data_IF_575651351754
#
_entry.id   IF_575651351754
#
_cell.length_a   1.000
_cell.length_b   1.000
_cell.length_c   1.000
_cell.angle_alpha   90.00
_cell.angle_beta   90.00
_cell.angle_gamma   90.00
#
_symmetry.space_group_name_H-M   'P 1'
#
loop_
_entity.id
_entity.type
_entity.pdbx_description
1 polymer ?
#
# COMPACT_ATOMS: atom_id res chain seq x y z
N UNK A 1 -20.26 -39.52 -54.95
CA UNK A 1 -20.89 -38.78 -54.91
C UNK A 1 -21.12 -38.28 -53.53
N UNK A 2 -20.65 -37.16 -53.20
CA UNK A 2 -20.58 -36.98 -51.70
C UNK A 2 -21.53 -35.93 -51.83
N UNK A 3 -22.34 -35.94 -50.95
CA UNK A 3 -23.54 -34.40 -50.91
C UNK A 3 -23.06 -33.71 -50.00
N UNK A 4 -22.70 -32.55 -50.63
CA UNK A 4 -22.05 -31.16 -49.85
C UNK A 4 -23.67 -30.65 -49.50
N UNK A 5 -23.27 -30.65 -48.53
CA UNK A 5 -24.72 -29.77 -47.09
C UNK A 5 -24.54 -28.42 -47.24
N UNK A 6 -25.81 -28.10 -47.99
CA UNK A 6 -25.39 -26.51 -48.07
C UNK A 6 -25.99 -26.06 -46.56
N UNK A 7 -25.13 -25.36 -45.63
CA UNK A 7 -25.50 -24.82 -44.40
C UNK A 7 -25.22 -23.25 -44.73
N UNK A 8 -26.37 -22.53 -45.10
CA UNK A 8 -26.74 -21.30 -45.05
C UNK A 8 -26.65 -20.71 -43.59
N UNK A 9 -25.70 -19.95 -43.71
CA UNK A 9 -25.79 -19.22 -42.39
C UNK A 9 -27.06 -18.55 -41.84
N UNK A 10 -27.35 -19.11 -40.73
CA UNK A 10 -28.44 -18.57 -39.80
C UNK A 10 -28.07 -17.18 -39.16
N UNK A 11 -28.79 -16.18 -39.86
CA UNK A 11 -28.28 -14.91 -39.24
C UNK A 11 -29.81 -14.90 -38.41
N UNK A 12 -29.61 -15.32 -37.25
CA UNK A 12 -30.56 -14.92 -36.59
C UNK A 12 -30.51 -13.49 -36.03
N UNK A 13 -31.61 -12.71 -35.89
CA UNK A 13 -31.91 -11.65 -35.44
C UNK A 13 -30.55 -10.76 -34.43
N UNK A 14 -29.73 -9.93 -34.62
CA UNK A 14 -29.02 -9.58 -33.55
C UNK A 14 -29.67 -9.25 -32.10
N UNK A 15 -29.72 -10.30 -31.74
CA UNK A 15 -30.33 -10.75 -29.88
C UNK A 15 -28.89 -9.05 -29.19
N UNK A 16 -29.36 -8.33 -28.60
CA UNK A 16 -29.00 -7.24 -27.76
C UNK A 16 -27.76 -7.85 -27.24
N UNK A 17 -26.59 -7.80 -27.52
CA UNK A 17 -24.58 -8.65 -27.68
C UNK A 17 -24.94 -8.47 -25.61
N UNK A 18 -25.71 -7.65 -25.31
CA UNK A 18 -25.72 -7.18 -23.70
C UNK A 18 -26.69 -8.02 -23.31
N UNK A 19 -27.93 -8.33 -23.49
CA UNK A 19 -28.80 -9.40 -23.16
C UNK A 19 -28.12 -11.27 -23.06
N UNK A 20 -27.59 -11.11 -24.42
CA UNK A 20 -27.04 -12.68 -24.52
C UNK A 20 -25.63 -12.35 -23.57
N UNK A 21 -25.30 -11.95 -23.56
CA UNK A 21 -24.10 -12.33 -22.43
C UNK A 21 -24.48 -12.26 -20.87
N UNK A 22 -25.21 -11.79 -20.67
CA UNK A 22 -26.12 -11.99 -19.36
C UNK A 22 -26.32 -13.05 -19.10
N UNK A 23 -27.44 -13.47 -20.18
CA UNK A 23 -28.19 -14.83 -20.43
C UNK A 23 -27.28 -16.32 -20.16
N UNK A 24 -26.07 -16.33 -21.15
CA UNK A 24 -24.55 -16.64 -20.65
C UNK A 24 -23.89 -17.07 -19.47
N UNK A 25 -23.68 -15.93 -18.98
CA UNK A 25 -23.00 -15.64 -18.07
C UNK A 25 -23.83 -16.50 -16.83
N UNK A 26 -25.29 -16.40 -16.61
CA UNK A 26 -25.82 -16.95 -15.67
C UNK A 26 -26.22 -18.53 -16.02
N UNK A 27 -26.20 -18.17 -17.13
CA UNK A 27 -26.13 -20.36 -17.66
C UNK A 27 -24.76 -21.04 -17.09
N UNK A 28 -23.67 -19.82 -17.41
CA UNK A 28 -22.50 -20.70 -16.94
C UNK A 28 -22.78 -20.86 -15.22
N UNK A 29 -23.01 -19.73 -14.73
CA UNK A 29 -22.73 -19.27 -13.14
C UNK A 29 -23.41 -20.70 -12.80
N UNK A 30 -24.94 -21.11 -13.08
CA UNK A 30 -25.62 -21.99 -12.50
C UNK A 30 -24.92 -23.66 -13.27
N UNK A 31 -24.70 -23.56 -13.75
CA UNK A 31 -23.83 -24.79 -14.20
C UNK A 31 -22.87 -24.94 -13.27
N UNK A 32 -21.66 -24.01 -13.09
CA UNK A 32 -20.97 -24.39 -12.07
C UNK A 32 -21.39 -23.83 -10.55
N UNK A 33 -22.18 -23.49 -9.87
CA UNK A 33 -22.74 -23.71 -9.38
C UNK A 33 -21.74 -22.64 -8.52
N UNK A 34 -21.56 -21.09 -9.14
CA UNK A 34 -20.84 -20.09 -8.99
C UNK A 34 -21.51 -19.10 -8.89
N UNK A 35 -21.21 -18.14 -8.63
CA UNK A 35 -21.90 -16.35 -9.39
C UNK A 35 -20.19 -15.65 -9.07
N UNK A 36 -19.71 -16.09 -10.37
CA UNK A 36 -18.25 -15.80 -10.59
C UNK A 36 -17.96 -14.91 -12.47
N UNK A 37 -19.09 -14.99 -12.92
CA UNK A 37 -19.16 -14.59 -14.34
C UNK A 37 -19.49 -13.48 -14.21
N UNK A 38 -19.60 -12.29 -14.50
CA UNK A 38 -20.48 -10.93 -14.98
C UNK A 38 -19.87 -10.31 -16.73
N UNK A 39 -21.37 -9.57 -16.78
CA UNK A 39 -20.61 -8.74 -17.99
C UNK A 39 -19.57 -7.60 -18.17
N UNK A 40 -18.89 -7.59 -18.55
CA UNK A 40 -17.50 -6.52 -18.44
C UNK A 40 -18.06 -5.29 -17.87
N UNK A 41 -19.40 -4.39 -18.56
CA UNK A 41 -19.63 -3.39 -17.66
C UNK A 41 -20.02 -3.36 -16.19
N UNK A 42 -20.60 -4.56 -15.87
CA UNK A 42 -20.59 -4.96 -14.34
C UNK A 42 -19.58 -5.31 -14.10
N UNK A 43 -18.48 -5.47 -14.30
CA UNK A 43 -16.99 -5.53 -14.20
C UNK A 43 -16.54 -4.54 -13.62
N UNK A 44 -16.35 -3.38 -14.74
CA UNK A 44 -15.84 -2.28 -14.94
C UNK A 44 -15.64 -1.45 -14.06
N UNK A 45 -16.62 -1.27 -12.86
CA UNK A 45 -16.67 -0.14 -11.66
C UNK A 45 -15.81 -0.54 -10.92
N UNK A 46 -15.91 0.71 -9.97
CA UNK A 46 -14.96 0.71 -8.27
C UNK A 46 -15.34 -0.60 -7.82
N UNK A 47 -16.32 -1.74 -8.10
CA UNK A 47 -16.41 -2.85 -7.44
C UNK A 47 -15.54 -3.47 -7.32
N UNK A 48 -14.12 -3.26 -7.58
CA UNK A 48 -13.66 -3.98 -7.26
C UNK A 48 -12.41 -3.21 -6.33
N UNK A 49 -12.96 -2.00 -5.71
CA UNK A 49 -11.80 -1.39 -4.77
C UNK A 49 -13.02 -1.01 -3.71
N UNK A 50 -13.16 -1.23 -2.91
CA UNK A 50 -14.42 -1.11 -1.81
C UNK A 50 -14.51 0.33 -1.41
N UNK A 51 -13.01 0.64 -0.84
CA UNK A 51 -12.89 1.90 -0.40
C UNK A 51 -10.92 2.25 -0.84
N UNK A 52 -11.53 3.52 -0.06
CA UNK A 52 -9.74 4.25 -0.67
C UNK A 52 -9.06 4.70 0.40
N UNK A 53 -7.64 5.13 1.18
CA UNK A 53 -7.01 5.64 2.32
C UNK A 53 -6.58 6.26 2.15
N UNK A 54 -7.07 7.95 2.03
CA UNK A 54 -5.71 9.00 1.67
C UNK A 54 -4.93 9.38 2.87
N UNK A 55 -3.93 8.92 2.72
CA UNK A 55 -2.40 8.81 3.20
C UNK A 55 -2.52 10.72 4.13
N UNK A 56 -2.98 11.22 3.49
CA UNK A 56 -2.34 13.02 4.09
C UNK A 56 -1.47 13.38 3.00
N UNK A 57 -0.86 12.52 2.40
CA UNK A 57 0.46 12.80 1.59
C UNK A 57 0.24 12.94 -0.24
N UNK A 58 -0.05 14.25 -0.37
CA UNK A 58 -1.11 14.47 -1.69
C UNK A 58 0.34 13.66 -3.01
N UNK A 59 1.23 13.69 -2.82
CA UNK A 59 2.28 13.61 -3.93
C UNK A 59 1.74 11.85 -3.85
N UNK A 60 2.27 10.94 -2.62
CA UNK A 60 1.79 9.78 -2.86
C UNK A 60 0.67 8.84 -3.07
N UNK A 61 -0.56 9.58 -2.64
CA UNK A 61 -2.07 9.40 -2.76
C UNK A 61 -2.37 9.45 -4.37
N UNK A 62 -1.62 10.49 -5.13
CA UNK A 62 -1.78 10.58 -6.63
C UNK A 62 -1.37 9.84 -7.31
N UNK A 63 0.28 9.15 -6.88
CA UNK A 63 1.12 8.62 -7.45
C UNK A 63 0.24 6.98 -7.63
N UNK A 64 -0.62 6.87 -6.19
CA UNK A 64 -0.77 5.23 -5.94
C UNK A 64 -2.42 5.11 -7.01
N UNK A 65 -3.24 6.16 -6.32
CA UNK A 65 -4.65 6.34 -7.05
C UNK A 65 -4.78 6.56 -8.22
N UNK A 66 -4.17 7.55 -8.72
CA UNK A 66 -4.53 8.61 -9.67
C UNK A 66 -5.42 9.54 -9.61
N UNK A 67 -5.87 10.46 -10.51
CA UNK A 67 -6.28 11.76 -9.99
C UNK A 67 -7.90 11.73 -9.66
N UNK A 68 -8.63 10.47 -10.26
CA UNK A 68 -9.86 10.19 -9.75
C UNK A 68 -9.66 9.02 -8.83
N UNK A 69 -9.35 8.79 -7.93
CA UNK A 69 -9.21 7.83 -6.40
C UNK A 69 -8.04 7.94 -6.19
N UNK A 70 -7.44 9.40 -5.58
CA UNK A 70 -6.17 9.19 -5.14
C UNK A 70 -6.39 8.23 -3.59
N UNK A 71 -4.85 7.70 -3.17
CA UNK A 71 -4.76 6.68 -1.73
C UNK A 71 -4.57 5.76 -2.01
N UNK A 72 -4.19 4.85 -1.21
CA UNK A 72 -4.12 3.46 -0.78
C UNK A 72 -5.73 2.61 -1.33
N UNK A 73 -5.40 1.71 -2.00
CA UNK A 73 -6.86 0.80 -2.51
C UNK A 73 -7.03 -0.05 -1.71
N UNK A 74 -8.17 -0.25 -0.99
CA UNK A 74 -8.28 -1.54 -0.26
C UNK A 74 -8.91 -3.00 -1.05
N UNK A 75 -9.08 -3.86 -0.15
CA UNK A 75 -9.21 -4.98 -1.32
C UNK A 75 -8.25 -5.70 -1.90
N UNK A 76 -6.79 -5.24 -2.00
CA UNK A 76 -5.18 -5.48 -2.79
C UNK A 76 -4.32 -5.58 -1.47
N UNK A 77 -3.84 -6.47 -2.01
CA UNK A 77 -2.17 -6.56 -1.87
C UNK A 77 -1.15 -5.86 -2.04
N UNK A 78 -0.36 -4.89 -1.05
CA UNK A 78 0.70 -4.35 -1.39
C UNK A 78 2.11 -4.31 -1.23
N UNK A 79 2.94 -4.41 -1.39
CA UNK A 79 4.27 -4.20 -1.15
C UNK A 79 5.07 -3.11 -0.87
N UNK A 80 5.37 -2.61 0.54
CA UNK A 80 6.18 -1.57 0.56
C UNK A 80 7.67 -1.95 0.36
N UNK A 81 8.67 -1.74 0.64
CA UNK A 81 9.99 -2.14 0.32
C UNK A 81 10.93 -1.00 -0.08
N UNK A 82 12.09 -1.90 0.54
CA UNK A 82 13.57 -0.21 0.71
C UNK A 82 14.65 -1.07 1.39
N UNK A 83 15.51 -0.07 1.33
CA UNK A 83 16.98 -0.47 2.35
C UNK A 83 16.34 -0.60 4.03
N UNK A 84 17.10 -0.28 4.97
CA UNK A 84 16.94 -0.20 6.45
C UNK A 84 16.62 0.92 6.42
N UNK A 85 16.03 1.58 7.76
CA UNK A 85 16.20 2.84 8.44
C UNK A 85 15.38 3.80 7.40
N UNK A 86 14.62 3.32 5.97
CA UNK A 86 13.96 4.61 5.05
C UNK A 86 12.10 4.68 5.04
N UNK A 87 11.97 4.18 6.47
CA UNK A 87 10.42 4.46 7.28
C UNK A 87 9.56 3.46 6.52
N UNK A 88 9.76 2.21 6.36
CA UNK A 88 8.72 0.85 5.99
C UNK A 88 7.27 1.13 6.83
N UNK A 89 8.03 0.42 7.87
CA UNK A 89 7.40 0.57 9.26
C UNK A 89 6.38 1.67 9.44
N UNK A 90 6.89 3.45 9.73
CA UNK A 90 6.36 4.21 9.74
C UNK A 90 5.31 4.47 9.12
N UNK A 91 5.95 3.86 7.12
CA UNK A 91 4.70 4.45 6.62
C UNK A 91 3.53 3.11 6.84
N UNK A 92 3.73 2.42 6.80
CA UNK A 92 2.62 1.19 7.37
C UNK A 92 1.75 1.30 8.26
N UNK A 93 2.39 1.64 9.42
CA UNK A 93 1.53 2.47 10.49
C UNK A 93 0.70 3.40 10.14
N UNK A 94 1.62 4.20 9.18
CA UNK A 94 0.70 5.48 9.14
C UNK A 94 -0.32 5.53 8.29
N UNK A 95 -0.67 3.96 6.75
CA UNK A 95 -1.78 3.93 6.61
C UNK A 95 -2.50 2.70 7.14
N UNK A 96 -2.61 2.51 8.30
CA UNK A 96 -3.32 1.75 9.37
C UNK A 96 -3.80 2.79 9.81
N UNK A 97 -3.25 3.73 10.29
CA UNK A 97 -3.87 5.22 11.24
C UNK A 97 -4.75 5.50 10.29
N UNK A 98 -4.56 5.53 9.35
CA UNK A 98 -5.87 6.47 8.18
C UNK A 98 -6.52 5.39 7.88
N UNK A 99 -6.44 4.39 7.87
CA UNK A 99 -7.66 3.75 7.82
C UNK A 99 -8.89 3.51 8.45
N UNK A 100 -8.21 3.29 9.98
CA UNK A 100 -9.06 3.54 11.43
C UNK A 100 -9.80 4.43 11.61
N UNK A 101 -9.12 5.86 10.86
CA UNK A 101 -9.61 6.67 10.70
C UNK A 101 -10.50 7.48 10.19
N UNK A 102 -10.76 7.02 8.97
CA UNK A 102 -12.05 7.05 7.50
C UNK A 102 -12.42 5.87 7.86
N UNK A 103 -12.06 4.51 7.78
CA UNK A 103 -13.14 3.76 6.86
C UNK A 103 -13.58 2.79 8.37
N UNK A 104 -13.25 2.94 9.55
CA UNK A 104 -13.53 2.64 10.54
C UNK A 104 -12.87 1.61 10.56
N UNK A 105 -11.58 0.70 9.81
CA UNK A 105 -10.88 -0.32 10.06
C UNK A 105 -10.38 -0.52 11.40
N UNK A 106 -10.00 -1.96 11.49
CA UNK A 106 -9.24 -2.81 12.32
C UNK A 106 -7.92 -3.43 11.78
N UNK A 107 -6.86 -3.60 12.55
CA UNK A 107 -5.61 -3.82 11.53
C UNK A 107 -5.43 -5.32 12.89
N UNK A 108 -4.81 -5.98 11.99
CA UNK A 108 -4.47 -7.30 12.11
C UNK A 108 -2.32 -7.27 11.62
N UNK A 109 -1.89 -6.77 13.06
CA UNK A 109 -0.27 -6.45 12.98
C UNK A 109 0.69 -7.51 13.12
N UNK A 110 0.93 -8.58 11.93
CA UNK A 110 2.05 -9.46 12.46
C UNK A 110 3.38 -8.51 12.44
N UNK A 111 4.44 -8.61 13.59
CA UNK A 111 5.45 -7.78 14.40
C UNK A 111 6.42 -8.98 14.28
N UNK A 112 6.58 -9.03 13.16
CA UNK A 112 7.74 -10.20 12.91
C UNK A 112 9.47 -9.52 13.87
N UNK A 113 9.57 -7.86 13.06
CA UNK A 113 11.12 -7.55 13.92
C UNK A 113 10.68 -6.82 14.98
N UNK A 114 9.10 -7.01 15.81
CA UNK A 114 9.20 -6.95 17.12
C UNK A 114 9.26 -4.73 17.16
N UNK A 115 8.65 -3.82 15.92
CA UNK A 115 9.21 -3.05 15.93
C UNK A 115 8.07 -2.07 16.72
N UNK A 116 6.76 -2.71 17.42
CA UNK A 116 5.90 -1.65 17.72
C UNK A 116 6.35 -1.69 19.02
N UNK A 117 7.65 -0.53 19.18
CA UNK A 117 7.68 0.32 20.50
C UNK A 117 6.62 1.22 21.06
N UNK A 118 6.98 1.51 22.28
CA UNK A 118 5.87 2.61 22.80
C UNK A 118 6.35 4.37 22.10
N UNK A 119 7.42 4.25 21.71
CA UNK A 119 7.94 5.23 20.83
C UNK A 119 7.23 5.12 19.44
N UNK A 120 7.43 4.08 18.84
CA UNK A 120 6.76 4.14 17.20
C UNK A 120 5.37 4.40 17.49
N UNK A 121 4.65 3.53 18.50
CA UNK A 121 3.14 3.67 19.24
C UNK A 121 2.75 5.27 19.20
N UNK A 122 3.66 5.66 19.78
CA UNK A 122 3.27 7.28 20.47
C UNK A 122 3.50 7.90 18.95
N UNK A 123 4.59 8.08 18.33
CA UNK A 123 5.21 8.42 16.95
C UNK A 123 4.14 8.51 16.05
N UNK A 124 3.57 7.49 15.78
CA UNK A 124 2.14 7.29 14.84
C UNK A 124 1.06 7.79 15.29
N UNK A 125 0.34 7.47 16.42
CA UNK A 125 -0.56 8.17 17.36
C UNK A 125 -1.35 7.23 16.90
N UNK A 126 -1.09 5.85 16.66
CA UNK A 126 -2.65 4.95 16.14
C UNK A 126 -2.98 4.26 17.50
N UNK A 127 -4.19 4.59 17.18
CA UNK A 127 -5.24 3.63 18.60
C UNK A 127 -5.01 2.13 18.30
N UNK A 128 -3.73 1.50 19.33
CA UNK A 128 -3.92 0.53 19.70
C UNK A 128 -4.77 -0.57 20.33
N UNK A 129 -6.15 -0.32 20.63
CA UNK A 129 -7.37 -0.43 21.02
C UNK A 129 -8.11 -1.23 19.54
N UNK A 130 -7.49 -0.82 18.34
CA UNK A 130 -8.23 -1.19 16.95
C UNK A 130 -7.17 -2.08 16.48
N UNK A 131 -5.79 -2.19 17.09
CA UNK A 131 -4.72 -3.33 16.66
C UNK A 131 -5.01 -4.32 17.28
N UNK A 132 -5.21 -5.87 16.91
CA UNK A 132 -4.35 -7.12 16.70
C UNK A 132 -3.06 -7.26 17.10
N UNK A 133 -2.51 -7.43 17.77
CA UNK A 133 -0.76 -7.71 17.30
C UNK A 133 -0.50 -9.26 17.57
N UNK A 134 0.52 -9.71 16.48
CA UNK A 134 1.22 -11.02 16.75
C UNK A 134 2.35 -10.84 16.27
N UNK A 135 3.02 -12.06 17.00
CA UNK A 135 4.25 -12.20 16.46
C UNK A 135 5.25 -13.38 16.13
N UNK A 136 4.57 -13.54 14.67
CA UNK A 136 5.07 -15.25 14.76
C UNK A 136 6.56 -15.30 14.25
N UNK A 137 6.75 -16.52 14.40
CA UNK A 137 8.81 -17.43 14.45
C UNK A 137 8.55 -17.80 13.04
N UNK A 138 7.86 -17.83 12.16
CA UNK A 138 7.73 -18.24 10.99
C UNK A 138 7.00 -18.20 10.30
N UNK A 139 7.65 -17.94 8.73
CA UNK A 139 6.84 -17.78 7.50
C UNK A 139 5.14 -18.73 7.43
N UNK A 140 5.89 -19.50 7.58
CA UNK A 140 4.63 -20.35 8.03
C UNK A 140 3.21 -19.97 8.55
N UNK A 141 3.71 -19.55 10.07
CA UNK A 141 2.54 -19.45 11.31
C UNK A 141 2.10 -17.69 10.63
N UNK A 142 3.27 -16.92 9.87
CA UNK A 142 2.72 -15.98 9.13
C UNK A 142 1.06 -16.13 7.59
N UNK A 143 1.57 -17.06 7.40
CA UNK A 143 0.81 -17.62 6.18
C UNK A 143 -1.06 -18.35 6.99
N UNK A 144 -0.56 -18.99 7.88
CA UNK A 144 -1.67 -19.59 8.16
C UNK A 144 -2.35 -18.66 9.46
N UNK A 145 -1.91 -18.05 10.04
CA UNK A 145 -2.96 -17.54 10.64
C UNK A 145 -3.47 -16.13 9.81
N UNK A 146 -2.97 -15.45 8.82
CA UNK A 146 -3.95 -14.94 8.05
C UNK A 146 -4.83 -15.63 6.91
N UNK A 147 -4.53 -16.88 6.72
CA UNK A 147 -5.45 -17.44 6.22
C UNK A 147 -6.32 -17.90 7.26
N UNK A 148 -6.51 -18.31 8.66
CA UNK A 148 -7.39 -18.53 9.46
C UNK A 148 -8.04 -17.16 9.38
N UNK A 149 -7.64 -16.00 9.82
CA UNK A 149 -8.12 -14.59 9.80
C UNK A 149 -9.61 -14.03 8.64
N UNK A 150 -8.46 -14.15 6.78
CA UNK A 150 -9.38 -14.25 6.04
C UNK A 150 -10.78 -14.84 5.82
N UNK A 151 -10.90 -16.62 6.29
CA UNK A 151 -11.78 -17.42 6.54
C UNK A 151 -12.77 -16.80 7.66
N UNK A 152 -12.55 -16.30 8.34
CA UNK A 152 -13.31 -15.91 9.84
C UNK A 152 -14.01 -14.20 9.09
N UNK A 153 -13.36 -13.77 8.05
CA UNK A 153 -13.83 -12.50 7.35
C UNK A 153 -14.84 -12.47 6.56
N UNK A 154 -14.89 -14.03 5.93
CA UNK A 154 -15.82 -13.93 5.42
C UNK A 154 -17.82 -13.78 5.46
N UNK A 155 -17.97 -13.09 4.28
CA UNK A 155 -18.80 -12.64 4.89
C UNK A 155 -19.71 -11.32 5.81
N UNK A 156 -18.14 -10.77 6.57
CA UNK A 156 -17.81 -9.35 7.17
C UNK A 156 -17.84 -8.13 6.14
N UNK A 157 -18.86 -7.33 6.30
CA UNK A 157 -18.51 -6.11 5.94
C UNK A 157 -17.88 -5.43 6.22
N UNK A 158 -16.87 -5.30 6.59
CA UNK A 158 -16.06 -4.25 7.56
C UNK A 158 -14.64 -4.04 7.08
N UNK A 159 -14.33 -3.37 6.84
CA UNK A 159 -12.58 -2.69 6.17
C UNK A 159 -11.45 -3.89 7.81
N UNK A 160 -11.00 -3.74 7.05
CA UNK A 160 -9.65 -5.37 7.97
C UNK A 160 -8.31 -4.42 6.99
N UNK A 161 -7.36 -4.15 8.13
CA UNK A 161 -5.70 -4.02 6.83
C UNK A 161 -5.12 -4.97 8.03
N UNK A 162 -4.60 -5.98 6.98
CA UNK A 162 -2.88 -6.89 7.65
C UNK A 162 -1.90 -6.34 6.98
N UNK A 163 -0.80 -6.32 8.27
CA UNK A 163 0.51 -5.89 8.12
C UNK A 163 1.24 -6.94 8.74
N UNK A 164 2.15 -7.35 7.59
CA UNK A 164 3.44 -8.16 7.67
C UNK A 164 4.80 -7.22 7.79
N UNK A 165 5.58 -7.14 8.86
CA UNK A 165 6.54 -6.27 9.07
C UNK A 165 7.81 -7.14 9.82
N UNK A 166 8.72 -7.38 9.25
CA UNK A 166 8.56 -7.84 7.91
C UNK A 166 9.00 -9.39 7.23
N UNK A 167 8.51 -9.54 6.34
CA UNK A 167 8.95 -10.95 5.84
C UNK A 167 10.26 -11.00 5.70
N UNK A 168 11.12 -10.54 5.76
CA UNK A 168 12.87 -10.58 6.11
C UNK A 168 13.06 -11.28 7.01
N UNK A 169 12.45 -11.07 7.66
CA UNK A 169 13.04 -11.16 9.12
C UNK A 169 12.62 -12.81 9.64
N UNK A 170 11.54 -13.04 8.54
CA UNK A 170 11.08 -14.34 8.94
C UNK A 170 11.68 -15.48 8.51
N UNK A 171 12.09 -16.61 9.69
CA UNK A 171 12.91 -17.64 8.85
C UNK A 171 11.89 -18.74 8.36
N UNK A 172 11.98 -20.02 7.56
CA UNK A 172 10.82 -20.82 7.42
C UNK A 172 11.07 -22.20 8.43
N UNK A 173 10.27 -22.91 9.15
CA UNK A 173 10.46 -23.92 9.79
C UNK A 173 11.80 -25.16 9.53
N UNK A 174 11.92 -25.50 8.41
CA UNK A 174 12.77 -25.84 7.93
C UNK A 174 13.95 -25.12 8.14
N UNK A 175 14.38 -24.27 8.57
CA UNK A 175 15.54 -23.41 8.37
C UNK A 175 15.59 -23.38 10.48
N UNK A 176 14.07 -23.52 11.07
CA UNK A 176 14.26 -23.55 12.30
C UNK A 176 14.69 -24.46 13.09
N UNK A 177 14.26 -25.65 12.19
CA UNK A 177 14.27 -26.95 12.56
C UNK A 177 16.10 -27.71 11.79
N UNK A 178 16.06 -27.08 11.18
CA UNK A 178 17.30 -27.38 10.40
C UNK A 178 18.82 -27.40 10.80
N UNK A 179 19.89 -27.71 11.05
CA UNK A 179 21.30 -28.12 10.78
C UNK A 179 21.67 -26.11 9.76
N UNK A 180 22.66 -26.25 10.71
CA UNK A 180 23.32 -24.50 10.34
C UNK A 180 24.09 -24.76 8.99
N UNK A 181 24.28 -26.04 8.58
CA UNK A 181 24.69 -26.43 7.39
C UNK A 181 24.47 -26.71 5.80
N UNK A 182 22.55 -26.51 6.43
CA UNK A 182 21.66 -26.75 5.60
C UNK A 182 21.45 -25.85 4.63
N UNK A 183 22.29 -25.56 3.11
CA UNK A 183 22.06 -24.03 2.23
C UNK A 183 20.89 -24.56 1.63
N UNK A 184 19.70 -24.44 2.33
CA UNK A 184 18.56 -24.58 1.20
C UNK A 184 17.71 -23.28 0.82
N UNK A 185 18.16 -22.24 -0.04
CA UNK A 185 17.82 -21.38 -0.70
C UNK A 185 16.09 -21.16 -1.47
N UNK A 186 16.08 -22.46 -1.47
CA UNK A 186 14.59 -22.62 -1.68
C UNK A 186 13.39 -23.03 -1.52
N UNK A 187 13.23 -22.79 0.17
CA UNK A 187 12.05 -23.40 0.85
C UNK A 187 10.99 -21.74 1.05
N UNK A 188 12.24 -20.95 1.04
CA UNK A 188 11.05 -19.56 1.18
C UNK A 188 10.62 -19.10 0.04
N UNK A 189 10.93 -19.35 -1.09
CA UNK A 189 10.07 -18.82 -2.04
C UNK A 189 9.47 -19.23 -3.09
N UNK A 190 9.21 -20.42 -2.32
CA UNK A 190 8.31 -21.97 -2.56
C UNK A 190 6.98 -21.02 -1.53
N UNK A 191 7.18 -21.06 -0.56
CA UNK A 191 5.94 -20.89 0.34
C UNK A 191 5.61 -19.48 0.41
N UNK A 192 6.32 -18.30 0.30
CA UNK A 192 5.70 -17.13 -0.20
C UNK A 192 5.12 -17.24 -1.76
N UNK A 193 5.15 -18.06 -2.68
CA UNK A 193 4.27 -18.55 -3.52
C UNK A 193 2.89 -19.10 -3.11
N UNK A 194 3.15 -20.16 -2.63
CA UNK A 194 1.89 -20.89 -2.63
C UNK A 194 1.33 -20.00 -1.01
N UNK A 195 1.83 -19.23 0.05
CA UNK A 195 0.92 -18.34 0.70
C UNK A 195 0.12 -17.74 -0.05
N UNK A 196 0.75 -17.01 -0.95
CA UNK A 196 0.03 -15.72 -1.57
C UNK A 196 -0.75 -15.65 -2.46
N UNK A 197 -0.48 -17.27 -2.89
CA UNK A 197 -1.34 -17.86 -4.04
C UNK A 197 -3.26 -18.01 -3.01
N UNK A 198 -3.03 -18.65 -2.14
CA UNK A 198 -3.75 -19.10 -1.25
C UNK A 198 -5.03 -17.68 -0.40
N UNK A 199 -4.39 -16.64 -0.13
CA UNK A 199 -4.65 -15.88 0.44
C UNK A 199 -4.92 -14.55 -1.00
N UNK A 200 -4.58 -13.99 -1.86
CA UNK A 200 -4.96 -13.54 -3.10
C UNK A 200 -6.43 -13.54 -3.29
N UNK A 201 -7.10 -14.69 -3.71
CA UNK A 201 -8.19 -14.37 -3.55
C UNK A 201 -9.38 -14.46 -2.70
N UNK A 202 -8.92 -14.58 -1.36
CA UNK A 202 -9.64 -14.17 -0.19
C UNK A 202 -9.52 -12.42 0.05
N UNK A 203 -8.76 -12.43 -0.44
CA UNK A 203 -7.90 -10.46 0.07
C UNK A 203 -9.00 -9.54 -1.07
N UNK A 204 -8.75 -10.41 -2.12
CA UNK A 204 -9.94 -9.73 -3.48
C UNK A 204 -11.47 -9.45 -3.46
N UNK A 205 -11.56 -10.70 -2.80
CA UNK A 205 -13.01 -10.62 -2.43
C UNK A 205 -13.14 -10.11 -1.19
N UNK A 206 -12.64 -9.49 -0.36
CA UNK A 206 -13.13 -9.07 1.16
C UNK A 206 -12.56 -7.75 1.11
N UNK A 207 -13.13 -6.75 2.11
CA UNK A 207 -12.82 -5.63 2.71
C UNK A 207 -11.41 -5.74 3.20
N UNK A 208 -10.53 -6.53 3.00
CA UNK A 208 -9.00 -6.58 3.30
C UNK A 208 -7.89 -5.78 2.93
N UNK A 209 -7.42 -4.65 3.22
CA UNK A 209 -5.98 -4.40 2.82
C UNK A 209 -5.29 -4.85 3.04
N UNK A 210 -4.19 -5.39 2.91
CA UNK A 210 -2.99 -6.31 3.28
C UNK A 210 -1.22 -5.66 2.68
N UNK A 211 -1.22 -5.30 3.86
CA UNK A 211 0.29 -4.39 3.27
C UNK A 211 1.33 -5.57 3.72
N UNK A 212 2.30 -5.59 2.93
CA UNK A 212 4.16 -6.38 3.05
C UNK A 212 5.00 -5.39 3.04
N UNK A 213 5.29 -5.58 4.22
CA UNK A 213 6.88 -4.86 4.17
C UNK A 213 8.19 -5.60 3.94
N UNK A 214 8.82 -5.26 3.11
CA UNK A 214 10.01 -6.15 2.83
C UNK A 214 11.19 -5.23 2.63
N UNK A 215 12.79 -5.78 2.85
CA UNK A 215 13.47 -5.30 2.50
C UNK A 215 14.15 -5.25 0.90
N UNK A 216 15.25 -4.47 0.67
CA UNK A 216 15.65 -4.72 -0.72
C UNK A 216 16.83 -5.90 -0.69
N UNK A 217 17.46 -6.22 -1.19
CA UNK A 217 18.51 -6.56 -1.32
C UNK A 217 19.25 -6.32 -2.82
N UNK A 218 20.83 -5.66 -2.65
CA UNK A 218 21.39 -5.82 -4.00
C UNK A 218 21.16 -7.21 -4.69
N UNK A 219 21.35 -7.23 -6.26
CA UNK A 219 21.86 -8.74 -6.69
C UNK A 219 23.22 -8.90 -6.94
N UNK A 220 23.88 -9.52 -6.37
CA UNK A 220 25.28 -9.91 -6.85
C UNK A 220 25.59 -10.79 -8.03
N UNK A 221 26.34 -9.54 -8.67
CA UNK A 221 26.79 -10.31 -9.88
C UNK A 221 26.36 -9.31 -11.00
N UNK A 222 24.93 -8.59 -11.38
CA UNK A 222 24.46 -8.27 -12.66
C UNK A 222 24.60 -7.00 -12.99
N UNK A 223 25.71 -7.00 -13.88
CA UNK A 223 25.88 -5.93 -15.04
C UNK A 223 25.18 -5.81 -15.91
N UNK A 224 23.81 -5.57 -15.57
CA UNK A 224 22.79 -5.12 -16.71
C UNK A 224 21.74 -4.31 -16.05
N UNK A 225 21.80 -3.79 -17.27
CA UNK A 225 20.92 -2.42 -17.80
C UNK A 225 18.95 -3.08 -17.03
N UNK A 226 18.92 -2.40 -15.69
CA UNK A 226 17.85 -3.20 -15.21
C UNK A 226 17.96 -2.96 -13.61
N UNK A 227 16.69 -3.27 -12.96
CA UNK A 227 16.06 -3.27 -11.78
C UNK A 227 17.65 -4.00 -11.28
N UNK A 228 18.71 -3.64 -10.62
CA UNK A 228 19.97 -4.01 -9.70
C UNK A 228 19.46 -4.43 -8.26
N UNK A 229 18.14 -4.62 -8.20
CA UNK A 229 18.06 -4.86 -6.35
C UNK A 229 16.79 -5.96 -6.48
N UNK A 230 16.72 -6.73 -5.75
CA UNK A 230 15.94 -7.73 -5.55
C UNK A 230 14.87 -7.97 -3.93
N UNK A 231 13.69 -7.97 -3.95
CA UNK A 231 13.12 -8.40 -2.21
C UNK A 231 13.39 -9.43 -2.31
N UNK A 232 13.02 -9.76 -0.97
CA UNK A 232 13.25 -10.93 -0.20
C UNK A 232 11.56 -12.08 -0.59
N UNK A 233 11.82 -13.48 -0.20
CA UNK A 233 10.88 -14.01 -1.06
C UNK A 233 10.79 -14.31 -2.44
N UNK A 234 11.99 -13.84 -3.42
CA UNK A 234 12.03 -14.15 -4.90
C UNK A 234 10.70 -13.13 -5.44
N UNK A 235 10.25 -13.44 -6.58
CA UNK A 235 9.32 -13.47 -7.84
C UNK A 235 8.05 -13.45 -7.20
N UNK A 236 7.48 -13.48 -5.94
CA UNK A 236 5.86 -14.01 -5.50
C UNK A 236 5.73 -13.00 -5.35
N UNK A 237 6.03 -11.81 -4.41
CA UNK A 237 5.35 -10.59 -3.89
C UNK A 237 5.33 -9.60 -5.35
N UNK A 238 5.95 -9.59 -5.96
CA UNK A 238 6.51 -9.04 -7.48
C UNK A 238 5.03 -9.31 -8.08
N UNK A 239 4.78 -10.38 -8.14
CA UNK A 239 3.75 -11.39 -9.31
C UNK A 239 2.39 -11.13 -8.82
N UNK A 240 2.30 -11.45 -6.80
CA UNK A 240 0.63 -11.26 -6.15
C UNK A 240 -0.09 -9.80 -6.12
N UNK A 241 1.11 -9.09 -5.90
CA UNK A 241 0.34 -7.64 -5.34
C UNK A 241 0.12 -6.58 -6.57
N UNK A 242 -0.63 -5.58 -6.31
CA UNK A 242 -1.26 -4.80 -7.05
C UNK A 242 -0.43 -3.54 -6.85
N UNK A 243 -0.07 -3.19 -6.02
CA UNK A 243 0.90 -2.16 -5.90
C UNK A 243 2.51 -2.46 -5.23
N UNK A 244 3.55 -2.08 -5.55
CA UNK A 244 4.28 -1.83 -5.21
C UNK A 244 5.46 -0.50 -4.91
N UNK A 245 5.65 -0.40 -3.56
CA UNK A 245 6.07 0.92 -3.44
C UNK A 245 7.73 0.84 -2.54
N UNK A 246 8.17 1.56 -3.41
CA UNK A 246 9.87 1.13 -3.22
C UNK A 246 10.37 2.60 -2.48
N UNK A 247 11.03 2.89 -1.32
CA UNK A 247 11.28 3.52 -0.28
C UNK A 247 12.56 3.87 -0.58
N UNK A 248 13.47 4.86 -0.46
CA UNK A 248 14.51 5.61 -0.74
C UNK A 248 14.78 6.94 -0.05
N UNK A 249 15.57 7.19 0.93
CA UNK A 249 16.38 7.69 1.53
C UNK A 249 17.14 8.80 0.19
N UNK A 250 16.55 9.83 0.28
CA UNK A 250 16.87 11.06 -0.85
C UNK A 250 18.15 12.11 0.06
N UNK A 251 17.55 12.31 1.50
CA UNK A 251 18.54 13.25 1.85
C UNK A 251 18.34 13.12 3.79
N UNK A 252 19.34 13.58 4.16
CA UNK A 252 19.12 13.90 5.57
C UNK A 252 19.05 14.98 5.93
N UNK A 253 18.08 15.44 6.75
CA UNK A 253 17.52 17.09 7.08
C UNK A 253 18.13 17.08 8.06
N UNK A 254 18.99 18.68 7.98
CA UNK A 254 19.74 18.97 9.44
C UNK A 254 19.34 20.32 9.66
N UNK A 255 19.86 21.11 10.97
CA UNK A 255 19.37 21.87 11.16
C UNK A 255 20.83 23.05 11.18
N UNK A 256 20.98 24.42 11.10
CA UNK A 256 22.00 25.39 10.72
C UNK A 256 23.39 24.58 11.75
N UNK A 257 23.04 24.06 12.23
CA UNK A 257 24.38 23.56 13.49
C UNK A 257 24.56 21.87 13.18
N UNK A 258 24.21 21.49 11.74
CA UNK A 258 24.50 20.15 11.21
C UNK A 258 23.88 18.96 12.05
N UNK A 259 23.12 18.82 13.30
CA UNK A 259 22.31 17.94 13.60
C UNK A 259 20.86 17.59 12.62
N UNK A 260 21.05 16.32 12.69
CA UNK A 260 19.80 15.11 11.68
C UNK A 260 18.68 15.69 12.55
N UNK A 261 17.64 15.98 11.84
CA UNK A 261 16.22 16.64 12.42
C UNK A 261 15.05 15.84 11.56
N UNK A 262 15.86 14.72 10.71
CA UNK A 262 14.59 14.27 9.83
C UNK A 262 15.03 13.38 8.10
N UNK A 263 14.62 12.78 7.53
CA UNK A 263 14.76 12.40 5.95
C UNK A 263 13.59 12.86 5.15
N UNK A 264 14.22 13.17 3.88
CA UNK A 264 13.60 13.43 2.77
C UNK A 264 13.40 11.89 1.81
N UNK A 265 12.17 11.36 1.98
CA UNK A 265 12.22 9.62 2.06
C UNK A 265 11.05 10.04 0.26
N UNK A 266 12.00 9.11 -1.05
CA UNK A 266 11.32 8.63 -2.14
C UNK A 266 10.39 7.51 -2.15
N UNK A 267 8.86 7.69 -2.52
CA UNK A 267 8.62 6.63 -2.49
C UNK A 267 8.11 6.67 -4.24
N UNK A 268 8.76 5.66 -4.34
CA UNK A 268 8.73 5.61 -6.45
C UNK A 268 7.77 4.04 -6.68
N UNK A 269 6.46 4.27 -7.58
CA UNK A 269 5.66 3.19 -7.55
C UNK A 269 6.08 2.57 -8.58
N UNK A 270 6.73 1.09 -7.99
CA UNK A 270 7.65 0.03 -9.00
C UNK A 270 6.63 -0.88 -9.65
N UNK A 271 5.50 -0.94 -9.44
CA UNK A 271 3.85 -2.00 -9.52
C UNK A 271 2.76 -1.20 -9.61
N UNK A 272 1.95 -1.08 -10.67
CA UNK A 272 0.44 -0.50 -10.11
C UNK A 272 -0.31 -1.40 -11.06
N UNK A 273 -1.61 -1.69 -10.25
CA UNK A 273 -2.70 -2.37 -11.04
C UNK A 273 -3.79 -1.39 -11.04
N UNK A 274 -4.03 -0.06 -10.68
CA UNK A 274 -5.27 0.47 -10.20
C UNK A 274 -5.28 2.05 -10.92
N UNK A 275 -3.80 2.44 -11.65
CA UNK A 275 -3.35 3.42 -12.27
C UNK A 275 -1.85 2.94 -13.06
N UNK A 276 -1.67 4.24 -13.58
CA UNK A 276 -0.15 4.11 -14.26
C UNK A 276 0.86 3.98 -13.32
N UNK A 277 2.14 2.90 -13.68
CA UNK A 277 3.09 2.99 -12.39
C UNK A 277 4.14 4.04 -12.94
N UNK A 278 5.40 3.57 -12.43
CA UNK A 278 6.44 4.51 -12.17
C UNK A 278 6.28 5.95 -11.89
N UNK A 279 5.25 6.54 -10.91
CA UNK A 279 5.31 7.48 -10.51
C UNK A 279 5.81 8.14 -9.52
N UNK A 280 6.51 8.86 -9.26
CA UNK A 280 7.12 9.15 -7.65
C UNK A 280 7.09 10.28 -6.86
N UNK A 281 6.75 9.84 -5.82
CA UNK A 281 6.22 11.28 -4.71
C UNK A 281 7.35 11.20 -3.75
N UNK A 282 7.50 12.40 -3.17
CA UNK A 282 8.54 12.68 -1.86
C UNK A 282 7.66 13.43 -0.64
N UNK A 283 8.06 12.47 0.85
CA UNK A 283 7.71 13.48 1.46
C UNK A 283 8.80 13.52 3.09
N UNK A 284 8.68 14.04 4.23
CA UNK A 284 9.59 14.32 4.98
C UNK A 284 9.01 12.93 6.33
N UNK A 285 10.17 12.38 6.94
CA UNK A 285 9.80 11.97 7.71
C UNK A 285 11.02 12.73 9.64
N UNK A 286 10.23 13.70 9.94
CA UNK A 286 10.92 14.15 11.70
C UNK A 286 11.60 13.31 12.31
N UNK A 287 12.05 13.80 12.71
CA UNK A 287 12.52 12.54 14.23
C UNK A 287 12.11 13.80 15.43
N UNK A 288 11.15 13.95 15.92
CA UNK A 288 10.69 14.31 16.96
C UNK A 288 11.01 14.00 18.15
N UNK A 289 11.97 14.91 18.63
CA UNK A 289 12.68 14.70 20.31
C UNK A 289 11.18 15.28 21.30
N UNK A 290 10.98 14.82 22.47
CA UNK A 290 10.53 15.13 23.53
C UNK A 290 10.88 14.53 24.93
N UNK A 291 10.61 14.93 25.80
CA UNK A 291 11.15 14.83 27.65
C UNK A 291 10.67 12.78 27.61
N UNK A 292 10.00 12.55 26.46
CA UNK A 292 9.63 10.77 26.90
C UNK A 292 10.44 9.92 25.16
N UNK A 293 11.42 10.88 25.11
CA UNK A 293 12.63 10.08 23.83
C UNK A 293 12.28 10.42 22.33
N UNK A 294 12.67 9.58 21.40
CA UNK A 294 12.89 10.67 20.10
C UNK A 294 11.99 9.38 19.19
N UNK A 295 11.08 9.69 18.65
CA UNK A 295 10.45 9.18 17.36
C UNK A 295 10.15 9.64 16.09
N UNK A 296 10.24 8.67 15.18
CA UNK A 296 9.85 9.30 13.52
C UNK A 296 8.26 9.70 13.88
N UNK A 297 8.23 10.48 13.01
CA UNK A 297 6.93 11.18 12.44
C UNK A 297 6.62 11.99 10.83
N UNK A 298 5.85 11.09 10.23
CA UNK A 298 5.54 11.51 8.74
C UNK A 298 5.33 13.63 8.93
N UNK A 299 5.54 14.07 7.99
CA UNK A 299 5.06 15.78 8.29
C UNK A 299 4.45 15.89 7.28
N UNK A 300 3.28 15.36 7.59
CA UNK A 300 1.93 15.81 7.11
C UNK A 300 2.07 17.50 6.34
N UNK A 301 1.75 18.07 7.54
CA UNK A 301 1.66 19.81 7.41
C UNK A 301 2.82 20.30 6.09
N UNK A 302 3.94 19.87 6.52
CA UNK A 302 5.42 20.57 5.51
C UNK A 302 5.03 20.04 3.72
N UNK A 303 4.45 18.40 4.15
CA UNK A 303 3.77 17.53 2.48
C UNK A 303 3.14 18.90 1.74
N UNK A 304 1.65 18.59 2.69
CA UNK A 304 0.73 19.66 1.80
C UNK A 304 1.07 20.68 2.09
N UNK A 305 1.98 21.80 2.63
CA UNK A 305 2.39 22.55 2.07
C UNK A 305 3.16 22.77 0.63
N UNK A 306 4.66 21.65 0.69
CA UNK A 306 5.19 21.78 -0.55
C UNK A 306 4.68 21.26 -1.55
N UNK A 307 3.48 20.72 -1.70
CA UNK A 307 2.48 20.00 -2.84
C UNK A 307 1.20 21.49 -3.30
N UNK A 308 1.03 21.82 -2.58
CA UNK A 308 -0.02 23.30 -2.67
C UNK A 308 1.18 24.25 -3.34
N UNK A 309 2.31 24.15 -2.85
CA UNK A 309 3.60 25.71 -3.69
C UNK A 309 3.59 24.69 -5.24
N UNK A 310 3.52 23.88 -5.02
CA UNK A 310 4.38 23.02 -6.26
C UNK A 310 2.85 23.18 -7.47
N UNK A 311 1.96 22.87 -6.68
CA UNK A 311 0.71 23.12 -7.55
C UNK A 311 -0.17 24.55 -7.65
N UNK A 312 0.60 25.85 -6.67
CA UNK A 312 -0.11 27.11 -7.03
C UNK A 312 -1.23 27.42 -6.50
N UNK A 313 -0.98 26.24 -5.44
CA UNK A 313 -2.23 26.35 -4.43
C UNK A 313 -2.65 27.66 -3.72
N UNK A 314 -0.81 27.55 -3.08
CA UNK A 314 0.13 28.97 -2.47
C UNK A 314 0.92 30.03 -3.05
N UNK A 315 0.94 30.99 -2.79
CA UNK A 315 2.23 31.71 -3.54
C UNK A 315 3.47 31.20 -2.93
N UNK A 316 4.31 31.40 -3.41
CA UNK A 316 6.03 30.97 -2.74
C UNK A 316 6.97 32.67 -3.02
N UNK A 317 7.66 32.83 -2.39
CA UNK A 317 9.27 33.08 -2.88
C UNK A 317 10.55 33.07 -2.00
N UNK A 318 11.27 32.45 -2.87
CA UNK A 318 12.76 32.16 -2.15
C UNK A 318 12.47 31.50 -0.62
N UNK A 319 11.88 30.64 -1.10
CA UNK A 319 12.13 29.29 -0.16
C UNK A 319 11.29 29.34 0.81
N UNK A 320 10.20 30.62 0.47
CA UNK A 320 9.10 30.99 1.92
C UNK A 320 7.29 30.24 1.29
N UNK A 321 6.74 30.14 1.94
CA UNK A 321 5.16 29.94 1.29
C UNK A 321 4.45 30.97 1.95
N UNK A 322 3.77 31.53 0.91
CA UNK A 322 2.71 32.47 1.20
C UNK A 322 1.09 32.07 2.05
N UNK A 323 0.95 32.28 3.04
CA UNK A 323 -0.17 31.81 4.05
C UNK A 323 -0.44 32.89 4.54
N UNK A 324 -1.82 32.69 4.43
CA UNK A 324 -2.92 33.85 4.95
C UNK A 324 -2.07 35.70 4.56
N UNK A 325 -1.61 36.03 3.32
CA UNK A 325 -0.99 36.97 2.64
C UNK A 325 0.34 37.36 2.95
N UNK A 326 0.77 36.37 4.36
CA UNK A 326 2.60 36.37 5.01
C UNK A 326 3.15 35.50 3.89
N UNK A 327 4.47 36.24 4.01
CA UNK A 327 5.49 35.00 3.89
C UNK A 327 6.28 34.43 4.87
N UNK A 328 6.41 32.91 5.19
CA UNK A 328 6.38 32.08 6.40
C UNK A 328 7.52 31.17 5.74
N UNK A 329 8.71 31.16 6.82
CA UNK A 329 9.27 29.77 6.23
C UNK A 329 8.92 28.02 6.22
N UNK A 330 9.46 27.64 6.10
CA UNK A 330 8.71 26.08 6.57
C UNK A 330 8.30 25.67 8.14
N UNK A 331 9.02 25.78 8.63
CA UNK A 331 8.62 25.77 10.01
C UNK A 331 7.85 26.52 10.48
N UNK A 332 8.06 27.86 10.37
CA UNK A 332 6.71 28.53 10.94
C UNK A 332 5.68 28.39 9.77
N UNK A 333 5.53 28.22 9.05
CA UNK A 333 4.40 27.64 8.22
C UNK A 333 3.56 26.32 8.45
N UNK A 334 4.37 25.75 9.28
CA UNK A 334 4.12 24.31 9.77
C UNK A 334 3.36 24.30 10.63
N UNK A 335 3.86 25.33 12.05
CA UNK A 335 3.75 26.03 12.89
C UNK A 335 1.72 26.56 12.76
N UNK A 336 1.91 27.66 11.97
CA UNK A 336 0.78 27.87 11.62
C UNK A 336 -0.71 26.71 10.99
N UNK A 337 -0.29 26.59 10.23
CA UNK A 337 -1.44 24.95 10.13
C UNK A 337 -1.44 24.42 11.50
N UNK A 338 -0.83 24.04 12.03
CA UNK A 338 -0.66 23.33 13.47
C UNK A 338 -1.90 24.24 14.38
N UNK A 339 -1.75 25.38 14.38
CA UNK A 339 -2.68 26.18 15.31
C UNK A 339 -4.07 26.80 14.46
N UNK A 340 -3.96 26.58 12.75
CA UNK A 340 -4.99 27.35 12.15
C UNK A 340 -5.61 25.42 11.38
N UNK A 341 -6.27 25.01 12.27
CA UNK A 341 -7.37 23.28 11.53
C UNK A 341 -8.16 23.90 10.17
N UNK A 342 -9.01 24.73 10.84
CA UNK A 342 -9.80 24.90 9.58
C UNK A 342 -8.92 25.72 7.81
N UNK A 343 -7.73 26.50 8.36
CA UNK A 343 -7.23 26.91 7.24
C UNK A 343 -6.63 25.34 6.32
N UNK A 344 -5.69 25.09 7.47
CA UNK A 344 -5.19 23.66 6.95
C UNK A 344 -6.20 22.51 6.22
N UNK A 345 -7.46 22.52 6.39
CA UNK A 345 -8.53 22.11 5.90
C UNK A 345 -8.56 22.78 4.78
N UNK A 346 -9.05 23.79 4.61
CA UNK A 346 -9.06 24.60 3.21
C UNK A 346 -8.22 24.15 2.45
N UNK A 347 -7.00 23.62 2.57
CA UNK A 347 -5.44 23.73 1.94
C UNK A 347 -5.74 21.98 1.53
N UNK A 348 -6.03 21.35 2.39
CA UNK A 348 -6.28 19.74 2.37
C UNK A 348 -7.15 19.18 1.00
N UNK A 349 -8.14 20.43 0.85
CA UNK A 349 -9.67 20.36 0.12
C UNK A 349 -9.15 20.71 -0.92
N UNK A 350 -8.53 21.72 -1.44
CA UNK A 350 -7.97 22.18 -2.48
C UNK A 350 -6.74 21.12 -2.98
N UNK A 351 -6.01 20.60 -2.26
CA UNK A 351 -5.25 19.64 -2.91
C UNK A 351 -5.89 18.22 -3.59
N UNK A 352 -7.00 18.16 -2.76
CA UNK A 352 -7.94 16.93 -3.25
C UNK A 352 -8.64 17.44 -4.43
N UNK A 353 -9.07 18.23 -4.37
CA UNK A 353 -10.24 18.81 -5.28
C UNK A 353 -9.96 18.36 -6.61
N UNK A 354 -8.23 18.62 -7.27
CA UNK A 354 -8.01 18.73 -8.38
C UNK A 354 -7.80 17.65 -9.49
N UNK A 355 -9.04 16.98 -10.24
CA UNK A 355 -9.29 16.09 -10.72
C UNK A 355 -9.14 16.87 -12.20
#
# INVERSE_FOLDING_TARGET
>A
MVKTVDRKPVITEIQDDEQFLRDLAQQVNTALKQDTIMVGDEASGDEGIPYWVITGIPALDYAIGGNCHPGIPGARIIEIYGDEAVGKSTLSLHIVKKAIEQVKAVAYYQDVERVLTPEIIKGTQIDMKRVMRDQPETLEDVFDSQDVLLEKLRGIDRPVVTVVDSIAACSTISEVLGDMKDTNVAPHARLMSKGLRKIKAAVANSKVLSLWVNQSRDKVGSVSWGETTTTFGGRALKYYTSVRIKLSKKETLKKGNGVPYGCRIEAKIMKNKVAPPLRTAQYDILFIQDKNGSYPMIDLEGTLLDWCKDHEFIGSSVGRYEIDGKFLYKDAARQFLLENPDYKKELFEKAYQKS
#
